data_IF_282087987694
#
_entry.id   IF_282087987694
#
_cell.length_a   1.000
_cell.length_b   1.000
_cell.length_c   1.000
_cell.angle_alpha   90.00
_cell.angle_beta   90.00
_cell.angle_gamma   90.00
#
_symmetry.space_group_name_H-M   'P 1'
#
loop_
_entity.id
_entity.type
_entity.pdbx_description
1 polymer ?
#
# COMPACT_ATOMS: atom_id res chain seq x y z
N UNK A 1 -26.25 0.20 3.68
CA UNK A 1 -25.01 0.35 3.65
C UNK A 1 -24.11 1.10 2.66
N UNK A 2 -23.60 2.25 2.93
CA UNK A 2 -22.81 2.74 2.08
C UNK A 2 -21.55 2.42 2.04
N UNK A 3 -21.30 2.12 0.58
CA UNK A 3 -19.95 1.34 0.01
C UNK A 3 -18.62 2.27 0.70
N UNK A 4 -17.92 1.64 1.47
CA UNK A 4 -16.14 2.16 1.95
C UNK A 4 -15.64 2.51 0.47
N UNK A 5 -15.40 3.86 0.87
CA UNK A 5 -14.08 4.39 -0.49
C UNK A 5 -13.13 3.63 -0.62
N UNK A 6 -12.64 3.40 -1.89
CA UNK A 6 -11.82 2.20 -2.20
C UNK A 6 -10.37 2.61 -1.82
N UNK A 7 -9.99 4.23 -1.10
CA UNK A 7 -9.28 4.71 -0.96
C UNK A 7 -8.83 5.97 -1.82
N UNK A 8 -7.00 6.61 -1.66
CA UNK A 8 -6.69 7.32 -2.84
C UNK A 8 -6.29 7.06 -4.01
N UNK A 9 -6.90 7.16 -5.05
CA UNK A 9 -5.97 7.17 -6.52
C UNK A 9 -4.81 7.76 -6.10
N UNK A 10 -3.32 6.98 -5.80
CA UNK A 10 -1.92 7.37 -6.13
C UNK A 10 -1.17 6.98 -7.37
N UNK A 11 -0.63 8.12 -7.64
CA UNK A 11 0.10 7.54 -9.09
C UNK A 11 1.90 7.88 -8.75
N UNK A 12 2.59 6.97 -8.71
CA UNK A 12 4.05 6.93 -8.33
C UNK A 12 4.72 6.17 -7.68
N UNK A 13 5.94 5.72 -7.74
CA UNK A 13 7.03 4.94 -7.25
C UNK A 13 7.42 5.26 -5.11
N UNK A 14 7.41 4.40 -4.62
CA UNK A 14 7.85 4.34 -3.22
C UNK A 14 9.50 3.36 -3.15
N UNK A 15 10.39 4.56 -3.03
CA UNK A 15 11.38 3.08 -2.67
C UNK A 15 11.21 3.03 -1.16
N UNK A 16 11.01 1.66 -1.09
CA UNK A 16 10.87 1.17 0.78
C UNK A 16 12.39 0.28 1.14
N UNK A 17 12.98 0.77 1.95
CA UNK A 17 13.92 0.07 2.82
C UNK A 17 12.92 -1.00 3.53
N UNK A 18 13.00 -2.10 3.08
CA UNK A 18 11.65 -3.31 3.65
C UNK A 18 12.95 -4.27 4.81
N UNK A 19 12.59 -4.39 6.19
CA UNK A 19 13.21 -4.64 7.37
C UNK A 19 13.52 -6.35 7.27
N UNK A 20 14.45 -6.96 7.32
CA UNK A 20 14.87 -8.29 7.21
C UNK A 20 13.45 -9.16 8.12
N UNK A 21 13.14 -10.13 7.71
CA UNK A 21 12.00 -11.31 7.63
C UNK A 21 10.56 -10.70 7.44
N UNK A 22 10.24 -9.38 6.98
CA UNK A 22 9.43 -8.60 6.09
C UNK A 22 9.08 -9.61 5.05
N UNK A 23 8.20 -10.51 4.48
CA UNK A 23 7.92 -10.90 2.99
C UNK A 23 7.52 -9.53 1.99
N UNK A 24 7.90 -9.48 1.13
CA UNK A 24 7.51 -8.25 -0.25
C UNK A 24 6.51 -7.62 -0.28
N UNK A 25 5.40 -9.35 -0.16
CA UNK A 25 3.60 -9.15 0.01
C UNK A 25 3.25 -8.08 1.04
N UNK A 26 3.86 -8.71 2.34
CA UNK A 26 3.91 -7.51 3.45
C UNK A 26 3.88 -6.53 3.34
N UNK A 27 5.34 -5.82 3.04
CA UNK A 27 6.02 -4.56 2.46
C UNK A 27 5.05 -3.77 1.32
N UNK A 28 4.72 -4.88 0.51
CA UNK A 28 3.65 -3.91 -0.40
C UNK A 28 1.94 -3.33 0.55
N UNK A 29 1.48 -5.03 1.06
CA UNK A 29 0.76 -4.48 1.79
C UNK A 29 0.45 -2.95 2.65
N UNK A 30 2.11 -2.85 3.47
CA UNK A 30 2.40 -1.90 4.41
C UNK A 30 2.07 -0.28 3.81
N UNK A 31 2.68 -0.42 2.59
CA UNK A 31 2.51 0.76 1.54
C UNK A 31 1.33 0.95 1.23
N UNK A 32 0.73 0.18 0.65
CA UNK A 32 -0.89 0.15 0.17
C UNK A 32 -1.63 1.21 1.36
N UNK A 33 -1.39 0.66 2.83
CA UNK A 33 -2.22 0.92 4.11
C UNK A 33 -1.69 2.49 4.32
N UNK A 34 -0.32 2.65 4.45
CA UNK A 34 0.25 3.97 4.66
C UNK A 34 -0.27 4.96 3.83
N UNK A 35 -0.52 4.82 2.57
CA UNK A 35 -0.58 5.50 1.56
C UNK A 35 -2.20 5.92 1.75
N UNK A 36 -3.16 5.16 2.17
CA UNK A 36 -4.50 4.96 1.75
C UNK A 36 -4.97 4.41 0.35
N UNK A 37 -4.07 4.20 -0.26
CA UNK A 37 -4.27 3.61 -2.02
C UNK A 37 -4.99 2.68 -2.38
N UNK A 38 -5.58 3.03 -3.67
CA UNK A 38 -6.73 1.84 -4.15
C UNK A 38 -5.95 0.79 -4.62
N UNK A 39 -4.82 0.81 -5.05
CA UNK A 39 -3.83 -0.28 -5.59
C UNK A 39 -2.32 -0.11 -4.99
N UNK A 40 -1.22 -0.71 -4.35
CA UNK A 40 0.36 -0.80 -4.41
C UNK A 40 0.29 -2.10 -5.30
N UNK A 41 1.75 -1.89 -5.52
CA UNK A 41 2.06 -3.28 -6.87
C UNK A 41 3.65 -3.33 -6.70
#
# INVERSE_FOLDING_TARGET
MARRKKGNPVHGWVVLDKPLNMTSTQAVGAVRRAFNAQKAG
#
